data_IF_763910313385
#
_entry.id   IF_763910313385
#
_cell.length_a   1.000
_cell.length_b   1.000
_cell.length_c   1.000
_cell.angle_alpha   90.00
_cell.angle_beta   90.00
_cell.angle_gamma   90.00
#
_symmetry.space_group_name_H-M   'P 1'
#
loop_
_entity.id
_entity.type
_entity.pdbx_description
1 polymer ?
#
# COMPACT_ATOMS: atom_id res chain seq x y z
N UNK A 1 37.59 -16.54 -17.99
CA UNK A 1 36.54 -18.06 -18.73
C UNK A 1 37.18 -19.75 -18.16
N UNK A 2 36.63 -20.04 -17.09
CA UNK A 2 36.09 -21.13 -18.03
C UNK A 2 36.73 -22.44 -17.87
N UNK A 3 36.39 -24.18 -17.37
CA UNK A 3 35.47 -24.41 -16.75
C UNK A 3 35.81 -25.69 -15.27
N UNK A 4 34.83 -25.72 -14.22
CA UNK A 4 35.15 -26.36 -13.06
C UNK A 4 34.76 -27.80 -13.49
N UNK A 5 34.76 -29.21 -13.08
CA UNK A 5 34.36 -30.47 -12.40
C UNK A 5 35.25 -31.48 -13.83
N UNK A 6 36.15 -32.15 -13.20
CA UNK A 6 35.60 -33.47 -12.81
C UNK A 6 36.94 -34.08 -12.29
N UNK A 7 36.57 -33.96 -10.56
CA UNK A 7 37.94 -35.18 -10.05
C UNK A 7 37.12 -36.30 -10.13
N UNK A 8 38.38 -37.41 -10.80
CA UNK A 8 38.19 -38.75 -10.77
C UNK A 8 37.56 -39.29 -9.44
N UNK A 9 36.53 -40.05 -9.61
CA UNK A 9 36.25 -40.50 -8.10
C UNK A 9 36.86 -42.03 -8.33
N UNK A 10 37.71 -42.51 -9.23
CA UNK A 10 38.20 -44.01 -10.07
C UNK A 10 38.95 -44.88 -8.85
N UNK A 11 39.88 -43.63 -7.86
CA UNK A 11 40.79 -43.90 -6.73
C UNK A 11 40.33 -45.25 -5.98
N UNK A 12 39.08 -45.02 -5.53
CA UNK A 12 38.39 -45.70 -4.41
C UNK A 12 37.41 -46.89 -4.72
N UNK A 13 37.28 -47.24 -5.70
CA UNK A 13 36.94 -48.73 -6.73
C UNK A 13 35.16 -48.61 -6.07
N UNK A 14 34.39 -47.21 -6.31
CA UNK A 14 33.08 -47.08 -5.99
C UNK A 14 32.50 -46.93 -7.54
N UNK A 15 31.85 -47.33 -8.52
CA UNK A 15 31.02 -46.69 -9.80
C UNK A 15 30.40 -45.81 -9.19
N UNK A 16 30.14 -44.77 -10.41
CA UNK A 16 28.93 -43.72 -9.80
C UNK A 16 27.55 -44.09 -9.64
N UNK A 17 27.41 -45.57 -9.76
CA UNK A 17 25.87 -45.70 -9.58
C UNK A 17 25.63 -46.42 -7.84
N UNK A 18 26.66 -47.02 -7.22
CA UNK A 18 26.47 -46.93 -6.27
C UNK A 18 26.88 -45.78 -5.07
N UNK A 19 27.96 -44.65 -5.58
CA UNK A 19 27.63 -43.37 -4.85
C UNK A 19 26.03 -42.99 -4.98
N UNK A 20 25.25 -42.73 -6.34
CA UNK A 20 24.31 -41.95 -6.49
C UNK A 20 23.13 -43.47 -5.32
N UNK A 21 23.16 -44.34 -5.40
CA UNK A 21 22.53 -44.68 -4.23
C UNK A 21 22.28 -44.69 -3.01
N UNK A 22 23.59 -44.11 -2.53
CA UNK A 22 24.15 -44.00 -1.11
C UNK A 22 23.57 -42.87 -0.67
N UNK A 23 23.79 -41.51 -1.67
CA UNK A 23 23.18 -40.31 -1.53
C UNK A 23 21.48 -40.34 -1.33
N UNK A 24 21.22 -40.88 -2.63
CA UNK A 24 19.62 -40.77 -2.16
C UNK A 24 19.30 -42.02 -1.47
N UNK A 25 19.34 -41.72 -0.41
CA UNK A 25 18.60 -42.41 0.58
C UNK A 25 16.51 -42.29 0.70
N UNK A 26 15.74 -43.20 -0.26
CA UNK A 26 14.70 -42.93 -0.06
C UNK A 26 14.11 -43.40 1.47
N UNK A 27 13.62 -42.54 2.16
CA UNK A 27 13.01 -42.55 3.20
C UNK A 27 12.01 -43.32 3.20
N UNK A 28 11.96 -44.59 3.10
CA UNK A 28 10.95 -45.62 2.93
C UNK A 28 10.30 -45.64 4.19
N UNK A 29 9.31 -44.99 4.94
CA UNK A 29 8.85 -44.85 5.97
C UNK A 29 7.90 -45.51 5.80
N UNK A 30 7.57 -46.72 6.72
CA UNK A 30 6.49 -47.50 6.50
C UNK A 30 5.24 -46.21 7.89
N UNK A 31 3.97 -45.88 6.85
CA UNK A 31 2.88 -45.78 7.34
C UNK A 31 1.67 -47.08 7.88
N UNK A 32 2.15 -47.38 9.24
CA UNK A 32 1.51 -47.79 9.59
C UNK A 32 1.36 -47.28 11.13
N UNK A 33 0.05 -46.98 11.43
CA UNK A 33 0.07 -46.46 13.07
C UNK A 33 -1.01 -44.76 12.63
N UNK A 34 -2.74 -44.75 12.88
CA UNK A 34 -3.14 -43.70 12.90
C UNK A 34 -2.87 -42.87 13.71
N UNK A 35 -3.62 -42.03 14.08
CA UNK A 35 -4.07 -40.64 14.47
C UNK A 35 -2.86 -39.36 14.16
N UNK A 36 -3.40 -37.92 13.57
CA UNK A 36 -3.25 -36.62 13.27
C UNK A 36 -3.16 -36.11 11.77
N UNK A 37 -3.68 -35.05 11.86
CA UNK A 37 -3.24 -34.41 10.33
C UNK A 37 -2.27 -34.43 10.19
N UNK A 38 -1.60 -34.40 9.11
CA UNK A 38 -0.05 -34.66 8.56
C UNK A 38 0.65 -33.63 8.64
N UNK A 39 1.80 -32.87 8.92
CA UNK A 39 2.39 -31.83 9.43
C UNK A 39 2.23 -31.01 7.86
N UNK A 40 2.54 -31.45 6.48
CA UNK A 40 2.60 -30.99 5.68
C UNK A 40 0.94 -30.22 5.09
N UNK A 41 0.03 -30.98 5.52
CA UNK A 41 -1.69 -30.78 5.08
C UNK A 41 -1.73 -29.41 5.92
N UNK A 42 -1.64 -29.86 7.45
CA UNK A 42 -1.55 -28.61 8.45
C UNK A 42 -0.76 -27.44 7.79
N UNK A 43 0.65 -27.13 7.33
CA UNK A 43 1.60 -26.19 6.90
C UNK A 43 0.74 -25.57 5.56
N UNK A 44 -0.05 -26.43 5.09
CA UNK A 44 -0.25 -26.07 3.02
C UNK A 44 -1.40 -25.43 3.73
N UNK A 45 -2.60 -25.73 4.68
CA UNK A 45 -3.80 -25.20 5.34
C UNK A 45 -3.49 -23.87 5.97
N UNK A 46 -2.43 -23.76 6.79
CA UNK A 46 -2.32 -22.57 7.66
C UNK A 46 -1.31 -21.57 6.87
N UNK A 47 -0.56 -21.69 5.89
CA UNK A 47 -0.14 -20.64 4.29
C UNK A 47 -0.70 -20.48 3.98
N UNK A 48 -1.92 -21.11 3.07
CA UNK A 48 -2.84 -21.01 2.09
C UNK A 48 -4.03 -19.97 2.67
N UNK A 49 -4.04 -20.00 4.12
CA UNK A 49 -4.62 -19.48 5.40
C UNK A 49 -4.23 -18.20 5.39
N UNK A 50 -3.35 -18.04 6.00
CA UNK A 50 -2.36 -16.50 6.22
C UNK A 50 -2.41 -16.02 4.97
N UNK A 51 -1.96 -16.89 4.03
CA UNK A 51 -2.12 -15.94 2.19
C UNK A 51 -3.14 -14.68 1.83
N UNK A 52 -4.27 -15.20 2.22
CA UNK A 52 -5.62 -15.08 1.67
C UNK A 52 -6.24 -14.25 3.16
N UNK A 53 -5.39 -14.08 4.27
CA UNK A 53 -5.95 -12.93 5.08
C UNK A 53 -5.07 -12.01 4.99
N UNK A 54 -3.67 -11.87 5.11
CA UNK A 54 -2.63 -11.25 4.41
C UNK A 54 -3.19 -10.45 3.25
N UNK A 55 -3.52 -11.41 1.99
CA UNK A 55 -3.73 -10.40 0.57
C UNK A 55 -5.20 -9.80 1.21
N UNK A 56 -6.32 -10.31 1.88
CA UNK A 56 -7.74 -9.23 2.30
C UNK A 56 -7.63 -8.13 2.87
N UNK A 57 -6.44 -8.59 3.80
CA UNK A 57 -6.00 -7.37 4.95
C UNK A 57 -5.56 -6.21 4.33
N UNK A 58 -4.66 -6.37 3.08
CA UNK A 58 -3.36 -5.44 2.26
C UNK A 58 -4.62 -4.70 1.33
N UNK A 59 -5.77 -5.18 1.01
CA UNK A 59 -6.59 -4.93 0.03
C UNK A 59 -7.85 -3.90 0.62
N UNK A 60 -8.15 -4.36 1.98
CA UNK A 60 -8.53 -3.28 2.72
C UNK A 60 -7.81 -2.22 3.41
N UNK A 61 -7.05 -2.36 3.49
CA UNK A 61 -6.15 -1.30 4.17
C UNK A 61 -5.96 -0.34 2.72
N UNK A 62 -5.78 -1.18 1.62
CA UNK A 62 -5.55 0.06 0.05
C UNK A 62 -6.71 0.92 -0.22
N UNK A 63 -7.88 0.19 -0.03
CA UNK A 63 -9.46 0.36 0.18
C UNK A 63 -9.66 1.71 1.16
N UNK A 64 -9.34 1.43 2.27
CA UNK A 64 -9.27 2.09 3.19
C UNK A 64 -8.65 4.15 3.19
N UNK A 65 -7.31 3.24 2.69
CA UNK A 65 -6.18 4.55 2.27
C UNK A 65 -7.37 5.43 0.95
N UNK A 66 -6.91 4.62 0.19
CA UNK A 66 -7.81 5.27 -0.94
C UNK A 66 -9.26 6.44 -0.74
N UNK A 67 -10.08 5.45 0.20
CA UNK A 67 -11.56 6.64 0.67
C UNK A 67 -10.45 7.83 1.70
N UNK A 68 -9.91 7.90 2.39
CA UNK A 68 -9.37 8.76 3.16
C UNK A 68 -8.75 10.26 2.23
N UNK A 69 -7.82 9.63 0.85
CA UNK A 69 -7.31 10.01 0.23
C UNK A 69 -8.37 11.29 -0.46
N UNK A 70 -9.36 10.47 -1.16
CA UNK A 70 -10.59 11.50 -1.56
C UNK A 70 -11.58 12.11 -0.59
N UNK A 71 -11.39 11.86 0.72
CA UNK A 71 -11.94 12.75 1.61
C UNK A 71 -11.14 14.03 1.85
N UNK A 72 -9.98 13.90 1.91
CA UNK A 72 -8.96 15.14 2.36
C UNK A 72 -8.96 15.90 0.58
N UNK A 73 -9.52 15.03 -0.47
CA UNK A 73 -9.26 15.98 -2.05
C UNK A 73 -10.91 17.02 -1.34
N UNK A 74 -11.32 16.24 -1.33
CA UNK A 74 -12.79 17.22 -1.49
C UNK A 74 -12.97 17.95 0.03
N UNK A 75 -11.78 17.89 1.24
CA UNK A 75 -11.86 19.36 1.93
C UNK A 75 -11.07 20.38 1.23
N UNK A 76 -10.20 20.06 0.63
CA UNK A 76 -9.58 21.02 -0.12
C UNK A 76 -10.39 21.91 -1.66
N UNK A 77 -11.04 21.23 -1.91
CA UNK A 77 -11.55 21.75 -2.72
C UNK A 77 -13.10 22.50 -2.24
N UNK A 78 -13.41 21.82 -1.39
CA UNK A 78 -14.24 22.92 -0.28
C UNK A 78 -13.43 24.31 0.72
N UNK A 79 -12.28 24.31 0.75
CA UNK A 79 -11.89 24.90 1.58
C UNK A 79 -11.41 26.36 0.13
N UNK A 80 -11.07 26.00 -0.90
CA UNK A 80 -10.78 26.49 -1.84
C UNK A 80 -12.04 27.75 -2.28
N UNK A 81 -13.24 26.92 -2.33
CA UNK A 81 -14.62 27.20 -2.53
C UNK A 81 -14.52 28.26 -1.60
N UNK A 82 -14.38 28.10 -0.70
CA UNK A 82 -15.03 28.82 0.38
C UNK A 82 -14.08 29.97 0.73
N UNK A 83 -13.38 30.09 0.52
CA UNK A 83 -11.95 31.11 0.23
C UNK A 83 -12.36 32.13 -0.36
N UNK A 84 -12.60 31.98 -1.64
CA UNK A 84 -13.27 32.79 -2.97
C UNK A 84 -14.72 32.86 -2.82
N UNK A 85 -15.41 32.78 -1.77
CA UNK A 85 -16.38 33.33 -1.75
C UNK A 85 -16.23 34.06 -0.56
N UNK A 86 -15.40 34.02 0.20
CA UNK A 86 -15.13 35.27 1.63
C UNK A 86 -14.60 36.09 0.86
N UNK A 87 -13.50 35.66 -0.34
CA UNK A 87 -13.40 37.13 -0.91
C UNK A 87 -14.16 38.27 -1.41
N UNK A 88 -14.89 37.89 -2.38
CA UNK A 88 -15.90 38.30 -3.09
C UNK A 88 -17.19 39.28 -1.69
N UNK A 89 -16.98 38.92 -0.58
CA UNK A 89 -17.67 39.88 0.26
C UNK A 89 -16.91 40.94 0.78
N UNK A 90 -15.25 40.35 0.64
CA UNK A 90 -14.99 41.59 0.74
C UNK A 90 -15.08 42.73 -0.08
N UNK A 91 -15.57 43.78 -0.12
CA UNK A 91 -15.99 45.31 -0.57
C UNK A 91 -14.64 46.18 -1.24
N UNK A 92 -14.00 46.02 -2.10
CA UNK A 92 -13.40 46.88 -2.27
C UNK A 92 -12.81 48.56 -1.85
N UNK A 93 -13.02 48.60 -0.85
CA UNK A 93 -13.20 50.45 -0.66
C UNK A 93 -11.88 51.06 -0.60
N UNK A 94 -11.78 51.75 -1.72
CA UNK A 94 -10.94 52.85 -2.18
C UNK A 94 -11.75 53.65 -3.59
N UNK A 95 -11.32 55.05 -3.50
CA UNK A 95 -11.18 56.07 -4.57
C UNK A 95 -10.10 55.40 -5.54
N UNK A 96 -9.16 54.35 -4.97
CA UNK A 96 -7.72 53.92 -5.85
C UNK A 96 -8.06 52.39 -5.67
N UNK A 97 -8.80 51.73 -6.74
CA UNK A 97 -8.58 50.41 -6.70
C UNK A 97 -7.21 49.81 -7.65
N UNK A 98 -6.73 49.19 -7.17
CA UNK A 98 -5.25 48.95 -7.88
C UNK A 98 -4.64 48.08 -9.26
N UNK A 99 -6.54 48.28 -9.82
CA UNK A 99 -6.75 47.76 -10.95
C UNK A 99 -6.24 46.56 -11.73
N UNK A 100 -6.00 45.80 -13.01
CA UNK A 100 -6.01 44.78 -13.38
C UNK A 100 -4.79 44.38 -13.00
N UNK A 101 -3.86 44.77 -12.51
CA UNK A 101 -2.88 44.39 -12.10
C UNK A 101 -2.70 43.74 -10.64
N UNK A 102 -3.19 44.09 -9.71
CA UNK A 102 -3.65 43.94 -7.90
C UNK A 102 -4.74 42.81 -8.43
N UNK A 103 -5.43 42.63 -9.22
CA UNK A 103 -6.26 41.50 -9.52
C UNK A 103 -5.77 40.20 -9.52
N UNK A 104 -4.61 40.69 -10.29
CA UNK A 104 -3.59 39.22 -11.10
C UNK A 104 -3.02 38.86 -9.83
N UNK A 105 -2.13 39.79 -9.45
CA UNK A 105 -1.48 39.19 -8.31
C UNK A 105 -2.36 38.79 -6.87
N UNK A 106 -3.49 39.24 -6.18
CA UNK A 106 -4.18 38.31 -5.73
C UNK A 106 -4.48 36.66 -5.96
N UNK A 107 -5.11 37.24 -7.51
CA UNK A 107 -5.68 35.76 -7.79
C UNK A 107 -4.25 34.72 -7.64
N UNK A 108 -2.90 35.35 -7.69
CA UNK A 108 -1.89 34.14 -7.98
C UNK A 108 -1.59 33.67 -6.23
N UNK A 109 -1.84 35.18 -5.27
CA UNK A 109 -1.68 34.72 -3.92
C UNK A 109 -2.44 33.82 -3.41
N UNK A 110 -3.95 33.95 -3.61
CA UNK A 110 -4.97 33.19 -3.43
C UNK A 110 -4.83 31.80 -3.73
N UNK A 111 -4.36 31.51 -4.81
CA UNK A 111 -3.92 30.35 -5.50
C UNK A 111 -3.02 29.82 -4.44
N UNK A 112 -1.77 30.13 -4.32
CA UNK A 112 -0.98 30.01 -3.40
C UNK A 112 -1.39 29.61 -1.82
N UNK A 113 -2.51 30.24 -1.18
CA UNK A 113 -2.90 30.52 -0.17
C UNK A 113 -4.13 29.05 0.42
N UNK A 114 -4.65 28.42 -0.97
CA UNK A 114 -4.95 27.69 -1.08
C UNK A 114 -4.72 26.41 -1.03
N UNK A 115 -3.36 26.62 -1.81
CA UNK A 115 -2.63 25.48 -1.98
C UNK A 115 -2.16 25.07 -0.69
N UNK A 116 -1.35 25.81 0.42
CA UNK A 116 -0.93 25.73 1.52
C UNK A 116 -2.18 25.69 2.68
N UNK A 117 -2.89 26.11 2.79
CA UNK A 117 -4.23 25.85 3.68
C UNK A 117 -5.02 24.00 3.06
N UNK A 118 -5.02 23.89 1.72
CA UNK A 118 -5.28 22.78 1.66
C UNK A 118 -4.08 21.60 2.26
N UNK A 119 -2.92 21.84 2.20
CA UNK A 119 -1.60 21.10 2.91
C UNK A 119 -2.08 21.13 4.51
N UNK A 120 -2.52 22.00 5.03
CA UNK A 120 -1.96 22.40 6.40
C UNK A 120 -3.18 22.25 7.64
N UNK A 121 -4.22 22.68 6.77
CA UNK A 121 -5.73 22.74 7.31
C UNK A 121 -6.66 21.87 7.32
N UNK A 122 -6.38 20.73 8.43
CA UNK A 122 -7.38 20.03 8.55
C UNK A 122 -7.88 20.48 9.21
N UNK A 123 -9.30 21.08 8.67
CA UNK A 123 -10.59 21.62 8.90
C UNK A 123 -11.05 20.54 9.45
N UNK A 124 -10.92 19.12 9.40
CA UNK A 124 -11.24 18.00 9.91
C UNK A 124 -12.63 17.10 9.47
N UNK A 125 -13.32 18.28 8.17
CA UNK A 125 -14.30 17.56 7.58
C UNK A 125 -13.82 16.13 6.69
N UNK A 126 -12.83 16.42 6.49
CA UNK A 126 -12.62 14.87 5.68
C UNK A 126 -12.46 13.74 6.69
N UNK A 127 -12.00 14.05 7.87
CA UNK A 127 -12.45 13.51 9.28
C UNK A 127 -13.64 12.86 9.45
N UNK A 128 -14.53 13.40 8.96
CA UNK A 128 -16.29 13.11 9.33
C UNK A 128 -16.90 12.63 8.55
N UNK A 129 -16.19 12.53 7.18
CA UNK A 129 -16.41 12.23 5.58
C UNK A 129 -16.05 10.66 5.66
N UNK A 130 -14.98 10.85 6.31
CA UNK A 130 -14.38 9.20 6.49
C UNK A 130 -15.52 8.39 7.31
N UNK A 131 -15.44 9.22 8.59
CA UNK A 131 -16.30 8.46 9.68
C UNK A 131 -17.57 7.83 9.53
N UNK A 132 -18.57 8.77 8.60
CA UNK A 132 -19.88 8.09 7.98
C UNK A 132 -19.47 7.38 6.51
N UNK A 133 -18.87 7.71 5.72
CA UNK A 133 -18.61 6.61 4.23
C UNK A 133 -17.62 5.14 4.86
N UNK A 134 -17.18 5.18 6.53
CA UNK A 134 -16.69 3.90 6.79
C UNK A 134 -17.64 3.24 7.42
N UNK A 135 -18.44 3.93 8.26
CA UNK A 135 -19.42 3.14 8.98
C UNK A 135 -20.60 3.08 8.18
N UNK A 136 -20.70 2.95 7.33
CA UNK A 136 -22.08 2.83 5.94
C UNK A 136 -21.56 1.54 5.31
N UNK A 137 -20.46 1.39 5.57
CA UNK A 137 -19.87 -0.36 4.79
C UNK A 137 -20.24 -1.37 5.11
#
# INVERSE_FOLDING_TARGET
>A
MQELGTTQLSTYGLTDEEFAARLVRPSKRSDTGAAGPSFRNTLASTVGEAGRSAAGEARKTAEDKRLRDACVEMESLFVGKMLKEMRKTVHKSGWINGGFAEEIFEDMLYDEYALSLSKNSNLGLANMLYSELSQKR
#
